data_IF_112944491287
#
_entry.id   IF_112944491287
#
_cell.length_a   1.000
_cell.length_b   1.000
_cell.length_c   1.000
_cell.angle_alpha   90.00
_cell.angle_beta   90.00
_cell.angle_gamma   90.00
#
_symmetry.space_group_name_H-M   'P 1'
#
loop_
_entity.id
_entity.type
_entity.pdbx_description
1 polymer ?
#
# COMPACT_ATOMS: atom_id res chain seq x y z
N UNK A 1 -0.20 18.01 -10.67
CA UNK A 1 0.57 18.04 -9.50
C UNK A 1 1.40 17.09 -9.22
N UNK A 2 2.09 17.50 -8.39
CA UNK A 2 3.21 16.69 -7.75
C UNK A 2 2.52 16.19 -6.79
N UNK A 3 2.61 14.62 -6.50
CA UNK A 3 2.63 13.55 -5.80
C UNK A 3 3.15 13.46 -4.38
N UNK A 4 3.98 14.33 -3.85
CA UNK A 4 4.36 14.48 -2.64
C UNK A 4 4.02 14.83 -1.37
N UNK A 5 3.21 15.98 -1.72
CA UNK A 5 1.98 16.20 -0.83
C UNK A 5 1.10 15.45 -0.23
N UNK A 6 1.08 14.05 -1.21
CA UNK A 6 0.07 13.48 -0.54
C UNK A 6 0.55 11.56 0.19
N UNK A 7 2.53 12.03 0.09
CA UNK A 7 3.31 11.09 0.23
C UNK A 7 2.97 10.91 2.24
N UNK A 8 2.45 9.53 2.49
CA UNK A 8 3.31 9.08 3.91
C UNK A 8 4.31 8.66 3.80
N UNK A 9 5.51 9.52 4.34
CA UNK A 9 6.72 8.95 4.38
C UNK A 9 7.02 7.64 4.77
N UNK A 10 8.25 6.71 4.41
CA UNK A 10 8.57 5.42 5.10
C UNK A 10 8.43 5.32 6.04
N UNK A 11 8.98 6.37 7.13
CA UNK A 11 9.27 6.42 8.95
C UNK A 11 7.63 6.44 9.20
N UNK A 12 6.88 6.41 8.49
CA UNK A 12 5.13 6.63 9.33
C UNK A 12 4.42 5.46 8.50
N UNK A 13 5.36 4.44 7.48
CA UNK A 13 4.54 3.28 7.11
C UNK A 13 4.96 1.68 7.71
N UNK A 14 4.03 1.18 8.05
CA UNK A 14 4.52 -0.19 8.56
C UNK A 14 4.55 -0.84 7.21
N UNK A 15 6.08 -1.32 7.17
CA UNK A 15 6.28 -2.32 6.12
C UNK A 15 7.25 -3.54 6.89
N UNK A 16 7.15 -4.30 6.01
CA UNK A 16 8.44 -6.04 6.24
C UNK A 16 9.32 -6.03 5.49
N UNK A 17 10.12 -6.61 5.97
CA UNK A 17 11.58 -7.12 4.73
C UNK A 17 10.84 -8.69 4.43
N UNK A 18 10.84 -9.28 3.08
CA UNK A 18 10.49 -10.31 2.29
C UNK A 18 10.91 -11.71 3.28
N UNK A 19 12.46 -11.17 3.74
CA UNK A 19 13.41 -12.17 4.73
C UNK A 19 12.43 -12.50 5.69
N UNK A 20 11.45 -11.61 6.65
CA UNK A 20 11.41 -11.28 7.95
C UNK A 20 9.98 -12.72 8.09
N UNK A 21 9.66 -13.35 9.28
CA UNK A 21 8.76 -14.44 9.45
C UNK A 21 7.41 -14.25 9.11
N UNK A 22 6.63 -15.05 9.00
CA UNK A 22 4.90 -14.55 9.09
C UNK A 22 4.48 -14.23 10.14
N UNK A 23 5.08 -14.63 11.62
CA UNK A 23 4.63 -14.37 12.70
C UNK A 23 4.79 -12.96 12.86
N UNK A 24 6.29 -12.32 12.16
CA UNK A 24 6.45 -11.09 12.37
C UNK A 24 5.29 -10.15 12.31
N UNK A 25 5.43 -10.43 10.81
CA UNK A 25 3.89 -9.66 9.82
C UNK A 25 2.79 -9.56 10.54
N UNK A 26 2.15 -11.06 11.30
CA UNK A 26 0.99 -11.24 11.60
C UNK A 26 0.79 -9.96 13.13
N UNK A 27 1.99 -9.85 13.82
CA UNK A 27 1.76 -9.64 15.15
C UNK A 27 1.91 -7.84 14.74
N UNK A 28 2.43 -7.67 13.60
CA UNK A 28 2.43 -5.99 13.16
C UNK A 28 1.07 -5.64 12.85
N UNK A 29 0.53 -6.05 11.94
CA UNK A 29 -0.68 -6.33 11.27
C UNK A 29 -1.75 -6.36 12.48
N UNK A 30 -1.73 -6.98 13.47
CA UNK A 30 -2.95 -7.07 14.35
C UNK A 30 -2.77 -5.33 14.90
N UNK A 31 -1.72 -5.27 15.65
CA UNK A 31 -1.38 -4.23 16.26
C UNK A 31 -1.67 -2.98 15.71
N UNK A 32 -1.42 -3.02 14.79
CA UNK A 32 -1.58 -1.40 13.79
C UNK A 32 -3.04 -1.47 12.98
N UNK A 33 -3.43 -2.58 13.42
CA UNK A 33 -4.80 -2.77 12.36
C UNK A 33 -4.73 -2.39 10.49
N UNK A 34 -3.57 -3.32 9.98
CA UNK A 34 -3.26 -3.33 9.03
C UNK A 34 -3.76 -4.49 8.26
N UNK A 35 -4.88 -3.92 7.25
CA UNK A 35 -5.12 -5.98 6.65
C UNK A 35 -3.90 -5.77 5.15
N UNK A 36 -3.05 -4.52 5.00
CA UNK A 36 -2.08 -5.12 3.77
C UNK A 36 -0.83 -3.73 4.09
N UNK A 37 0.47 -4.22 4.08
CA UNK A 37 1.77 -3.72 4.38
C UNK A 37 2.48 -3.86 2.39
N UNK A 38 3.25 -2.65 3.09
CA UNK A 38 4.61 -2.82 1.75
C UNK A 38 5.65 -4.35 2.15
N UNK A 39 5.90 -5.09 1.49
CA UNK A 39 7.32 -5.75 1.37
C UNK A 39 8.45 -4.65 0.83
N UNK A 40 9.61 -4.73 1.08
CA UNK A 40 10.67 -4.51 1.16
C UNK A 40 12.04 -5.49 0.59
N UNK A 41 13.39 -5.88 0.28
CA UNK A 41 13.94 -6.21 0.29
C UNK A 41 15.58 -5.95 1.09
N UNK A 42 16.24 -6.63 1.17
CA UNK A 42 17.61 -6.09 2.44
C UNK A 42 17.96 -5.07 1.89
N UNK A 43 18.17 -4.52 0.50
CA UNK A 43 18.70 -3.17 -0.02
C UNK A 43 17.52 -2.53 0.10
N UNK A 44 16.27 -2.34 0.39
CA UNK A 44 15.06 -1.34 0.79
C UNK A 44 14.48 -1.30 -0.45
N UNK A 45 14.70 -2.10 -1.56
CA UNK A 45 13.42 -2.05 -3.05
C UNK A 45 12.57 -2.54 -2.54
N UNK A 46 11.50 -2.23 -3.08
CA UNK A 46 10.10 -2.29 -3.12
C UNK A 46 9.90 -3.49 -3.76
N UNK A 47 9.07 -4.99 -3.03
CA UNK A 47 9.34 -6.32 -3.47
C UNK A 47 7.75 -6.56 -3.59
N UNK A 48 6.72 -5.72 -3.12
CA UNK A 48 5.41 -6.49 -3.44
C UNK A 48 4.45 -5.65 -1.89
N UNK A 49 3.42 -6.43 -2.08
CA UNK A 49 2.51 -5.98 -0.71
C UNK A 49 2.17 -7.58 -0.75
N UNK A 50 2.11 -7.56 1.12
CA UNK A 50 1.42 -8.84 2.10
C UNK A 50 0.68 -8.28 2.38
N UNK A 51 -0.71 -9.00 2.27
CA UNK A 51 -2.33 -8.99 2.99
C UNK A 51 -2.55 -9.93 3.89
N UNK A 52 -3.18 -9.71 4.95
CA UNK A 52 -3.74 -10.83 6.09
C UNK A 52 -4.08 -12.00 5.61
N UNK A 53 -4.85 -11.63 3.89
CA UNK A 53 -5.30 -13.36 3.26
C UNK A 53 -4.26 -13.48 2.58
N UNK A 54 -3.17 -13.31 1.91
CA UNK A 54 -1.89 -13.76 1.94
C UNK A 54 -1.47 -15.08 2.58
N UNK A 55 -1.59 -14.34 3.51
CA UNK A 55 -1.04 -15.02 4.94
C UNK A 55 -2.18 -16.37 5.47
N UNK A 56 -3.56 -16.05 5.12
CA UNK A 56 -4.36 -16.79 5.65
C UNK A 56 -4.81 -17.81 4.61
N UNK A 57 -4.30 -17.66 3.51
CA UNK A 57 -3.94 -18.32 2.35
C UNK A 57 -3.07 -19.64 2.39
N UNK A 58 -1.87 -19.13 3.03
CA UNK A 58 -0.71 -19.96 3.05
C UNK A 58 -1.02 -20.65 4.19
N UNK A 59 -1.61 -20.74 5.07
CA UNK A 59 -1.69 -21.68 6.52
C UNK A 59 -3.20 -22.57 6.06
N UNK A 60 -3.71 -21.99 5.34
CA UNK A 60 -5.07 -23.02 5.11
C UNK A 60 -4.86 -24.15 3.88
N UNK A 61 -3.54 -23.65 3.17
CA UNK A 61 -3.08 -24.56 1.79
C UNK A 61 -1.66 -25.38 2.53
N UNK A 62 -1.26 -25.37 3.33
CA UNK A 62 0.03 -26.39 4.01
C UNK A 62 -0.74 -27.23 5.22
N UNK A 63 -0.62 -28.39 4.50
CA UNK A 63 -1.03 -29.37 6.03
C UNK A 63 -0.20 -29.14 6.43
N UNK A 64 -0.74 -29.60 8.16
CA UNK A 64 -0.06 -29.53 9.31
C UNK A 64 0.38 -28.36 10.10
N UNK A 65 0.29 -26.81 9.09
CA UNK A 65 1.05 -25.84 9.54
C UNK A 65 -0.22 -25.45 10.63
N UNK A 66 0.14 -24.68 11.83
CA UNK A 66 -0.39 -24.06 12.83
C UNK A 66 0.05 -22.43 12.90
N UNK A 67 -0.88 -21.74 13.71
CA UNK A 67 -0.12 -20.46 13.74
C UNK A 67 1.01 -20.56 14.83
N UNK A 68 2.13 -21.55 15.61
CA UNK A 68 2.64 -21.81 15.69
C UNK A 68 3.98 -21.80 14.84
N UNK A 69 3.28 -22.43 14.11
CA UNK A 69 4.93 -22.40 12.92
C UNK A 69 4.93 -20.67 12.08
N UNK A 70 4.04 -19.93 11.84
CA UNK A 70 4.65 -19.23 11.65
C UNK A 70 6.09 -18.29 11.39
N UNK A 71 6.87 -18.79 12.67
CA UNK A 71 7.84 -17.90 13.15
C UNK A 71 8.85 -18.87 12.25
N UNK A 72 8.62 -19.63 11.65
CA UNK A 72 9.94 -20.34 10.53
C UNK A 72 8.99 -20.56 9.08
N UNK A 73 8.18 -19.26 8.87
CA UNK A 73 7.77 -19.77 7.12
C UNK A 73 8.11 -18.25 7.21
N UNK A 74 8.99 -17.98 5.96
CA UNK A 74 9.59 -16.86 5.44
C UNK A 74 8.78 -16.23 4.93
N UNK A 75 8.37 -14.69 4.66
CA UNK A 75 7.04 -13.80 3.81
C UNK A 75 7.58 -14.32 2.23
N UNK A 76 8.70 -14.24 1.90
CA UNK A 76 9.31 -14.57 0.63
C UNK A 76 8.22 -15.49 0.13
N UNK A 77 8.71 -17.22 0.94
CA UNK A 77 7.82 -18.23 0.78
C UNK A 77 5.93 -18.32 1.05
N UNK A 78 5.34 -16.71 1.25
CA UNK A 78 3.92 -16.58 0.80
C UNK A 78 3.45 -16.34 -0.36
N UNK A 79 2.23 -17.03 -0.57
CA UNK A 79 2.21 -16.47 -2.46
C UNK A 79 1.41 -15.43 -2.11
N UNK A 80 1.89 -14.42 -2.99
CA UNK A 80 1.21 -12.99 -3.30
C UNK A 80 -0.29 -13.51 -4.11
N UNK A 81 -1.37 -12.76 -4.13
CA UNK A 81 -1.94 -13.21 -4.81
C UNK A 81 -2.80 -11.55 -5.07
N UNK A 82 -2.04 -10.32 -4.40
CA UNK A 82 -1.88 -9.03 -4.67
C UNK A 82 -0.71 -8.51 -5.15
N UNK A 83 -0.60 -7.39 -6.08
CA UNK A 83 0.28 -6.39 -6.42
C UNK A 83 -0.18 -5.64 -6.79
N UNK A 84 0.27 -4.45 -5.18
CA UNK A 84 0.15 -2.98 -5.65
C UNK A 84 1.30 -2.29 -6.52
N UNK A 85 0.69 -2.12 -7.77
CA UNK A 85 1.68 -1.06 -8.75
C UNK A 85 2.28 -0.03 -8.20
N UNK A 86 4.10 0.13 -7.85
CA UNK A 86 4.53 1.40 -7.38
C UNK A 86 4.29 2.59 -8.84
N UNK A 87 4.82 3.64 -8.02
CA UNK A 87 4.64 4.77 -8.51
C UNK A 87 6.52 5.27 -8.33
N UNK A 88 6.78 6.44 -9.31
CA UNK A 88 7.85 7.28 -8.93
C UNK A 88 7.34 8.12 -8.35
N UNK A 89 8.92 9.22 -7.52
CA UNK A 89 8.03 9.80 -7.03
C UNK A 89 7.83 11.25 -7.34
N UNK A 90 8.23 11.11 -8.97
CA UNK A 90 8.28 12.20 -10.00
C UNK A 90 6.54 12.25 -11.08
N UNK A 91 5.59 11.39 -10.12
CA UNK A 91 4.88 10.95 -11.54
C UNK A 91 3.53 11.93 -10.92
N UNK A 92 2.33 11.84 -11.79
CA UNK A 92 1.31 12.85 -11.77
C UNK A 92 -0.06 12.14 -11.04
N UNK A 93 -0.83 13.23 -10.41
CA UNK A 93 -2.06 12.58 -9.89
C UNK A 93 -3.02 11.66 -10.54
N UNK A 94 -2.70 12.12 -11.83
CA UNK A 94 -3.99 11.15 -12.56
C UNK A 94 -3.48 9.55 -12.53
N UNK A 95 -1.77 9.40 -12.53
CA UNK A 95 -1.45 7.89 -12.32
C UNK A 95 -2.15 7.41 -11.31
N UNK A 96 -2.08 7.89 -9.63
CA UNK A 96 -2.72 7.56 -8.58
C UNK A 96 -4.14 7.55 -8.60
N UNK A 97 -4.50 7.75 -9.46
CA UNK A 97 -6.64 7.74 -9.41
C UNK A 97 -6.77 6.50 -10.20
N UNK A 98 -5.84 6.13 -11.22
CA UNK A 98 -5.78 4.60 -11.91
C UNK A 98 -5.78 3.72 -11.20
N UNK A 99 -4.51 3.86 -10.47
CA UNK A 99 -4.47 2.83 -9.57
C UNK A 99 -4.73 2.82 -8.09
N UNK A 100 -5.29 4.35 -7.38
CA UNK A 100 -6.50 3.54 -6.34
C UNK A 100 -7.48 2.84 -7.04
N UNK A 101 -8.16 2.72 -8.17
CA UNK A 101 -9.21 1.82 -8.20
C UNK A 101 -9.33 0.04 -7.55
N UNK A 102 -7.94 -0.19 -7.65
CA UNK A 102 -7.62 -1.89 -7.28
C UNK A 102 -6.71 -1.85 -6.21
N UNK A 103 -6.42 -0.73 -5.34
CA UNK A 103 -5.36 -0.76 -4.42
C UNK A 103 -5.77 0.45 -3.55
N UNK A 104 -5.65 -0.84 -2.39
CA UNK A 104 -5.71 -0.08 -0.64
C UNK A 104 -5.12 1.60 -0.55
N UNK A 105 -3.78 1.27 -1.09
CA UNK A 105 -2.50 2.00 -0.89
C UNK A 105 -1.84 2.20 -2.73
N UNK A 106 -0.97 3.13 -3.01
CA UNK A 106 0.11 2.89 -3.94
C UNK A 106 1.45 3.43 -3.18
N UNK A 107 2.44 2.36 -3.28
CA UNK A 107 3.53 2.75 -3.23
C UNK A 107 4.51 3.21 -4.13
N UNK A 108 5.41 4.26 -3.09
CA UNK A 108 6.27 5.33 -3.81
C UNK A 108 7.26 4.92 -3.68
N UNK A 109 8.12 5.15 -4.67
CA UNK A 109 9.82 4.42 -4.59
C UNK A 109 10.48 5.95 -5.47
N UNK A 110 11.82 5.53 -5.29
CA UNK A 110 13.04 6.96 -6.07
C UNK A 110 13.13 5.69 -7.49
N UNK A 111 14.19 6.94 -7.79
CA UNK A 111 14.91 6.63 -9.25
C UNK A 111 15.60 5.33 -8.96
N UNK A 112 16.01 4.51 -7.57
CA UNK A 112 16.65 3.58 -7.76
C UNK A 112 16.34 2.21 -6.91
N UNK A 113 14.64 2.69 -7.23
CA UNK A 113 13.50 1.35 -6.46
C UNK A 113 13.71 1.65 -5.29
N UNK A 114 13.73 2.11 -4.12
CA UNK A 114 13.82 2.43 -3.16
C UNK A 114 12.75 2.50 -2.44
N UNK A 115 11.73 1.84 -1.57
CA UNK A 115 10.63 2.38 -1.41
C UNK A 115 10.70 3.56 -0.13
N UNK A 116 10.32 4.62 -0.61
CA UNK A 116 9.96 5.89 -0.07
C UNK A 116 8.95 5.98 1.06
N UNK A 117 7.80 5.63 0.91
CA UNK A 117 6.58 5.51 1.42
C UNK A 117 5.26 4.99 0.48
N UNK A 118 4.47 5.39 1.02
CA UNK A 118 2.28 5.04 -0.18
C UNK A 118 1.97 6.76 0.19
N UNK A 119 1.21 6.31 -1.08
CA UNK A 119 -0.28 6.97 -0.73
C UNK A 119 -1.43 6.34 -0.99
N UNK A 120 -1.82 6.76 0.33
CA UNK A 120 -3.32 6.26 0.86
C UNK A 120 -4.62 6.45 -0.20
N UNK A 121 -5.55 5.71 -0.34
CA UNK A 121 -6.42 5.35 -1.25
C UNK A 121 -7.71 6.48 -0.97
N UNK A 122 -7.93 6.95 0.53
CA UNK A 122 -8.11 7.76 1.32
C UNK A 122 -8.06 9.40 0.57
N UNK A 123 -6.29 9.70 0.91
CA UNK A 123 -6.12 10.74 0.20
C UNK A 123 -6.43 11.16 -0.81
N UNK A 124 -6.34 9.99 -1.90
CA UNK A 124 -6.45 10.28 -3.32
C UNK A 124 -8.20 10.69 -3.62
N UNK A 125 -8.71 9.67 -2.83
CA UNK A 125 -10.66 10.29 -2.81
C UNK A 125 -10.60 11.24 -2.64
N UNK A 126 -10.26 11.75 -1.13
CA UNK A 126 -10.45 13.19 -1.03
C UNK A 126 -10.56 14.31 -1.42
N UNK A 127 -8.86 14.31 -2.37
CA UNK A 127 -8.45 15.09 -3.28
C UNK A 127 -9.61 15.10 -4.21
N UNK A 128 -10.35 14.16 -5.38
CA UNK A 128 -10.90 13.93 -6.08
C UNK A 128 -11.94 14.42 -5.79
N UNK A 129 -12.64 14.74 -4.71
CA UNK A 129 -13.82 14.97 -3.68
C UNK A 129 -13.91 16.65 -3.92
N UNK A 130 -13.01 16.69 -3.23
CA UNK A 130 -12.44 18.76 -3.44
C UNK A 130 -12.61 19.01 -4.53
N UNK A 131 -11.68 18.52 -5.76
CA UNK A 131 -12.26 18.82 -6.90
C UNK A 131 -13.31 19.15 -7.31
N UNK A 132 -14.23 17.69 -7.14
CA UNK A 132 -15.87 17.90 -7.43
C UNK A 132 -16.71 19.37 -6.89
N UNK A 133 -16.27 19.10 -5.58
CA UNK A 133 -16.90 20.19 -4.97
C UNK A 133 -16.77 21.74 -5.13
N UNK A 134 -14.90 21.56 -5.59
CA UNK A 134 -15.24 23.39 -6.13
C UNK A 134 -15.91 23.48 -7.61
N UNK A 135 -15.82 22.80 -8.46
CA UNK A 135 -16.30 22.63 -9.59
C UNK A 135 -17.78 23.01 -9.77
N UNK A 136 -18.60 21.58 -8.73
CA UNK A 136 -20.59 22.67 -8.31
C UNK A 136 -20.34 23.88 -7.82
N UNK A 137 -19.33 24.42 -7.34
CA UNK A 137 -19.56 25.56 -6.27
C UNK A 137 -19.27 26.96 -7.68
N UNK A 138 -18.27 26.63 -8.61
CA UNK A 138 -18.70 27.61 -9.95
C UNK A 138 -19.30 27.59 -10.35
N UNK A 139 -20.54 26.24 -10.52
CA UNK A 139 -21.18 26.38 -11.98
C UNK A 139 -22.70 26.76 -10.64
N UNK A 140 -22.97 26.77 -9.88
CA UNK A 140 -23.87 27.22 -8.82
C UNK A 140 -23.85 28.84 -8.81
N UNK A 141 -22.47 29.73 -9.09
CA UNK A 141 -22.14 31.04 -9.12
C UNK A 141 -22.34 31.36 -10.55
N UNK A 142 -21.99 30.89 -11.49
CA UNK A 142 -22.51 31.38 -12.70
C UNK A 142 -23.60 31.45 -13.63
N UNK A 143 -24.60 30.23 -12.92
CA UNK A 143 -25.73 29.99 -12.73
C UNK A 143 -26.69 30.90 -12.45
N UNK A 144 -26.59 31.87 -11.64
CA UNK A 144 -27.44 32.66 -10.99
C UNK A 144 -26.73 33.92 -11.07
N UNK A 145 -25.85 34.47 -12.64
CA UNK A 145 -26.00 35.78 -12.67
C UNK A 145 -26.84 35.67 -14.29
#
# INVERSE_FOLDING_TARGET
MNIAFFLTPKLEVIYENENSTMRQALERMEYHRYTAIPLIDDNGKYVGTLTEGDMLWKIKNTPYISFNDTNKISLKDVPRHTYNKPVHINAEIEDLISLSINQNFVPVVDDNHIFIGIIKRSQIINYCYDCIKEKKDIIVKEGKS
#
